data_IF_546251639568
#
_entry.id   IF_546251639568
#
_cell.length_a   1.000
_cell.length_b   1.000
_cell.length_c   1.000
_cell.angle_alpha   90.00
_cell.angle_beta   90.00
_cell.angle_gamma   90.00
#
_symmetry.space_group_name_H-M   'P 1'
#
loop_
_entity.id
_entity.type
_entity.pdbx_description
1 polymer ?
#
# COMPACT_ATOMS: atom_id res chain seq x y z
N UNK A 1 6.63 -2.17 -33.16
CA UNK A 1 7.00 -0.39 -32.74
C UNK A 1 7.44 0.31 -31.26
N UNK A 2 8.72 0.75 -30.83
CA UNK A 2 8.71 1.36 -29.86
C UNK A 2 7.22 2.34 -29.48
N UNK A 3 6.85 1.63 -27.87
CA UNK A 3 6.00 2.94 -27.52
C UNK A 3 6.38 2.87 -26.61
N UNK A 4 5.92 4.55 -25.82
CA UNK A 4 6.14 4.76 -24.16
C UNK A 4 4.61 5.62 -23.96
N UNK A 5 4.52 4.46 -22.95
CA UNK A 5 3.01 4.76 -22.07
C UNK A 5 3.69 5.51 -20.38
N UNK A 6 2.90 6.05 -19.97
CA UNK A 6 2.97 6.76 -18.54
C UNK A 6 2.12 6.34 -17.53
N UNK A 7 2.80 6.00 -16.50
CA UNK A 7 1.95 5.38 -15.06
C UNK A 7 2.26 5.91 -14.07
N UNK A 8 1.94 5.73 -12.77
CA UNK A 8 1.87 5.63 -11.88
C UNK A 8 2.87 4.68 -11.16
N UNK A 9 3.88 4.50 -10.12
CA UNK A 9 4.07 3.67 -9.23
C UNK A 9 3.24 3.08 -8.86
N UNK A 10 3.16 1.35 -8.58
CA UNK A 10 2.37 0.69 -7.29
C UNK A 10 3.40 0.26 -6.13
N UNK A 11 4.43 0.66 -5.96
CA UNK A 11 5.47 0.25 -5.50
C UNK A 11 5.23 1.07 -3.96
N UNK A 12 4.52 2.20 -3.83
CA UNK A 12 5.14 2.54 -2.22
C UNK A 12 3.63 4.15 -2.37
N UNK A 13 3.37 4.59 -1.38
CA UNK A 13 3.22 5.41 -1.32
C UNK A 13 3.54 7.25 -1.82
N UNK A 14 4.40 7.05 -2.42
CA UNK A 14 5.08 8.02 -2.70
C UNK A 14 4.80 8.67 -3.95
N UNK A 15 3.84 7.85 -4.68
CA UNK A 15 3.05 8.64 -6.15
C UNK A 15 3.99 9.08 -7.06
N UNK A 16 4.92 7.93 -7.79
CA UNK A 16 6.02 8.20 -8.40
C UNK A 16 5.52 8.04 -9.82
N UNK A 17 5.77 8.92 -10.74
CA UNK A 17 5.34 8.62 -12.59
C UNK A 17 6.44 7.56 -12.77
N UNK A 18 6.03 6.96 -13.74
CA UNK A 18 7.48 6.08 -14.55
C UNK A 18 7.06 6.06 -15.72
N UNK A 19 7.70 5.64 -16.61
CA UNK A 19 7.26 5.19 -18.27
C UNK A 19 7.11 3.51 -18.49
N UNK A 20 6.68 3.21 -18.96
CA UNK A 20 6.48 1.97 -19.42
C UNK A 20 6.84 1.76 -21.06
N UNK A 21 8.16 1.16 -21.50
CA UNK A 21 8.60 0.61 -22.68
C UNK A 21 7.67 -0.42 -23.03
N UNK A 22 6.93 -0.03 -24.67
CA UNK A 22 6.05 -1.44 -25.27
C UNK A 22 7.15 -1.54 -26.56
N UNK A 23 7.36 -2.91 -27.17
CA UNK A 23 7.82 -3.34 -28.02
C UNK A 23 7.09 -4.15 -28.45
N UNK A 24 6.05 -3.54 -30.27
CA UNK A 24 5.00 -4.56 -30.66
C UNK A 24 4.18 -5.28 -29.64
N UNK A 25 3.64 -3.80 -28.58
CA UNK A 25 2.88 -4.48 -27.84
C UNK A 25 2.99 -5.05 -26.31
N UNK A 26 4.55 -5.47 -26.29
CA UNK A 26 5.13 -6.27 -25.17
C UNK A 26 5.87 -5.42 -24.21
N UNK A 27 5.86 -5.39 -23.05
CA UNK A 27 6.21 -4.86 -22.19
C UNK A 27 7.78 -5.15 -21.86
N UNK A 28 8.88 -4.06 -21.95
CA UNK A 28 10.25 -4.57 -22.55
C UNK A 28 11.00 -3.74 -21.25
N UNK A 29 10.51 -2.73 -20.50
CA UNK A 29 10.72 -2.00 -19.20
C UNK A 29 10.39 -1.12 -18.96
N UNK A 30 11.00 -0.45 -18.20
CA UNK A 30 10.52 0.46 -17.30
C UNK A 30 11.64 2.30 -17.18
N UNK A 31 11.38 3.11 -17.33
CA UNK A 31 12.38 4.06 -16.86
C UNK A 31 11.66 5.07 -15.99
N UNK A 32 12.15 6.19 -15.51
CA UNK A 32 11.78 7.26 -14.57
C UNK A 32 10.56 8.45 -15.96
N UNK A 33 10.08 8.92 -14.94
CA UNK A 33 9.04 9.93 -15.84
C UNK A 33 9.76 11.29 -15.50
N UNK A 34 10.34 12.17 -16.58
CA UNK A 34 11.36 13.12 -16.44
C UNK A 34 10.56 14.05 -15.82
N UNK A 35 9.14 14.64 -16.47
CA UNK A 35 8.22 15.01 -16.17
C UNK A 35 7.18 15.22 -14.86
N UNK A 36 7.61 14.18 -14.65
CA UNK A 36 6.38 13.76 -13.59
C UNK A 36 6.85 14.77 -11.81
N UNK A 37 5.63 15.54 -11.40
CA UNK A 37 6.24 16.55 -10.66
C UNK A 37 6.68 15.68 -9.23
N UNK A 38 6.70 14.23 -9.07
CA UNK A 38 6.81 14.20 -7.31
C UNK A 38 8.30 13.68 -7.87
N UNK A 39 8.61 13.05 -8.99
CA UNK A 39 9.69 12.46 -9.01
C UNK A 39 11.16 12.72 -9.61
N UNK A 40 10.00 13.77 -10.62
CA UNK A 40 11.29 14.60 -11.26
C UNK A 40 12.25 13.94 -11.95
N UNK A 41 11.79 12.85 -12.38
CA UNK A 41 12.91 11.94 -13.33
C UNK A 41 14.09 11.03 -12.85
N UNK A 42 13.39 10.57 -10.90
CA UNK A 42 14.20 9.80 -10.38
C UNK A 42 13.30 8.21 -10.13
N UNK A 43 14.18 7.20 -10.41
CA UNK A 43 13.39 6.06 -10.20
C UNK A 43 14.10 5.23 -8.86
N UNK A 44 13.70 4.75 -7.97
CA UNK A 44 14.12 3.65 -6.91
C UNK A 44 14.11 2.28 -7.50
N UNK A 45 14.69 1.47 -6.48
CA UNK A 45 15.04 -0.40 -7.41
C UNK A 45 13.05 -0.50 -7.46
N UNK A 46 12.39 -0.37 -6.46
CA UNK A 46 11.39 -0.98 -6.67
C UNK A 46 10.67 -0.65 -8.03
N UNK A 47 10.96 0.43 -8.01
CA UNK A 47 10.11 1.41 -9.39
C UNK A 47 10.48 0.52 -10.67
N UNK A 48 11.79 0.25 -11.08
CA UNK A 48 12.08 -0.13 -12.02
C UNK A 48 11.66 -1.59 -12.12
N UNK A 49 11.80 -2.56 -10.90
CA UNK A 49 11.13 -3.51 -10.63
C UNK A 49 10.01 -4.24 -10.98
N UNK A 50 8.87 -2.99 -10.63
CA UNK A 50 7.49 -2.78 -10.69
C UNK A 50 6.81 -3.41 -11.74
N UNK A 51 7.58 -3.75 -12.85
CA UNK A 51 6.46 -4.24 -13.83
C UNK A 51 6.52 -6.19 -13.56
N UNK A 52 7.69 -6.65 -12.72
CA UNK A 52 7.40 -7.70 -12.44
C UNK A 52 6.85 -8.53 -12.12
N UNK A 53 5.52 -7.81 -11.19
CA UNK A 53 4.01 -8.11 -10.99
C UNK A 53 3.52 -8.64 -12.20
N UNK A 54 3.40 -7.93 -12.99
CA UNK A 54 2.89 -7.84 -14.93
C UNK A 54 3.23 -9.15 -15.09
N UNK A 55 4.97 -9.39 -15.38
CA UNK A 55 5.81 -10.45 -15.87
C UNK A 55 5.31 -11.89 -15.38
N UNK A 56 5.19 -12.01 -13.52
CA UNK A 56 4.88 -13.09 -12.81
C UNK A 56 3.46 -13.38 -12.64
N UNK A 57 2.89 -12.44 -12.94
CA UNK A 57 0.95 -12.53 -13.10
C UNK A 57 -0.15 -14.09 -12.94
N UNK A 58 -0.45 -14.24 -12.82
CA UNK A 58 -1.46 -15.92 -12.86
C UNK A 58 -1.87 -15.81 -14.08
N UNK A 59 -2.25 -16.86 -14.62
CA UNK A 59 -2.30 -17.11 -16.08
C UNK A 59 -3.91 -18.12 -16.12
N UNK A 60 -3.64 -18.26 -14.88
CA UNK A 60 -5.45 -19.43 -14.95
C UNK A 60 -5.83 -19.16 -13.25
N UNK A 61 -7.21 -19.29 -12.92
CA UNK A 61 -7.21 -19.17 -11.28
C UNK A 61 -6.90 -20.84 -10.88
N UNK A 62 -7.24 -20.59 -9.31
CA UNK A 62 -6.74 -22.19 -8.43
C UNK A 62 -7.81 -22.26 -7.56
N UNK A 63 -7.93 -23.42 -7.67
CA UNK A 63 -8.98 -23.86 -6.46
C UNK A 63 -8.26 -25.29 -6.19
N UNK A 64 -7.84 -25.23 -5.20
CA UNK A 64 -6.85 -26.70 -3.77
C UNK A 64 -5.77 -26.57 -4.85
N UNK A 65 -4.89 -25.34 -5.28
CA UNK A 65 -3.53 -25.42 -6.07
C UNK A 65 -3.71 -26.10 -7.21
N UNK A 66 -4.64 -26.94 -8.15
CA UNK A 66 -5.50 -27.15 -9.36
C UNK A 66 -5.95 -25.82 -10.09
N UNK A 67 -4.98 -25.62 -11.72
CA UNK A 67 -5.49 -24.72 -12.16
C UNK A 67 -7.02 -25.21 -13.08
N UNK A 68 -7.61 -24.08 -13.43
CA UNK A 68 -8.87 -24.03 -13.55
C UNK A 68 -9.25 -22.89 -14.44
N UNK A 69 -10.93 -23.23 -15.09
CA UNK A 69 -11.53 -21.47 -15.48
C UNK A 69 -11.59 -20.50 -14.54
N UNK A 70 -11.43 -19.50 -14.64
CA UNK A 70 -11.64 -18.34 -13.66
C UNK A 70 -13.07 -18.12 -14.04
N UNK A 71 -14.43 -18.54 -14.28
CA UNK A 71 -15.45 -18.67 -14.36
C UNK A 71 -16.20 -20.11 -13.60
N UNK A 72 -15.69 -20.68 -13.59
CA UNK A 72 -15.77 -22.12 -13.08
C UNK A 72 -15.42 -21.93 -11.47
N UNK A 73 -14.24 -20.99 -11.42
CA UNK A 73 -13.53 -20.90 -10.00
C UNK A 73 -14.40 -19.45 -9.17
N UNK A 74 -15.23 -18.71 -9.59
CA UNK A 74 -16.13 -17.63 -9.33
C UNK A 74 -17.30 -18.21 -9.12
N UNK A 75 -17.80 -19.55 -9.54
CA UNK A 75 -18.96 -20.09 -8.86
C UNK A 75 -18.61 -21.18 -8.08
N UNK A 76 -17.36 -21.49 -7.70
CA UNK A 76 -16.84 -22.48 -6.29
C UNK A 76 -16.85 -20.96 -5.34
N UNK A 77 -16.61 -19.83 -5.46
CA UNK A 77 -16.61 -18.82 -4.52
C UNK A 77 -17.90 -18.47 -4.15
N UNK A 78 -18.77 -18.24 -5.03
CA UNK A 78 -20.05 -18.38 -4.86
C UNK A 78 -20.95 -18.94 -3.79
N UNK A 79 -20.32 -20.94 -4.47
CA UNK A 79 -20.93 -22.11 -3.35
C UNK A 79 -20.46 -21.55 -1.72
N UNK A 80 -18.91 -21.18 -1.58
CA UNK A 80 -18.65 -21.06 -0.37
C UNK A 80 -19.10 -20.18 0.54
N UNK A 81 -19.60 -18.92 -0.38
CA UNK A 81 -20.04 -17.51 0.27
C UNK A 81 -21.68 -18.27 0.58
N UNK A 82 -22.11 -18.93 -0.24
CA UNK A 82 -23.93 -19.03 0.22
C UNK A 82 -23.61 -20.08 0.91
N UNK A 83 -23.13 -20.77 1.83
CA UNK A 83 -22.42 -21.98 2.74
C UNK A 83 -22.55 -21.63 3.85
N UNK A 84 -22.11 -20.16 4.36
CA UNK A 84 -22.05 -19.72 5.40
C UNK A 84 -23.26 -18.27 5.73
N UNK A 85 -23.17 -18.15 6.85
CA UNK A 85 -23.87 -16.16 7.50
C UNK A 85 -23.25 -15.25 6.84
N UNK A 86 -23.66 -14.55 6.42
CA UNK A 86 -23.05 -12.82 6.26
C UNK A 86 -21.53 -12.34 6.92
N UNK A 87 -21.84 -12.35 8.69
CA UNK A 87 -21.59 -12.20 9.61
C UNK A 87 -20.10 -13.18 9.76
N UNK A 88 -20.07 -14.38 9.39
CA UNK A 88 -18.79 -15.04 9.18
C UNK A 88 -18.22 -14.88 7.92
N UNK A 89 -18.23 -13.65 7.09
CA UNK A 89 -18.02 -13.67 5.67
C UNK A 89 -17.14 -12.16 6.21
N UNK A 90 -15.73 -12.05 6.01
CA UNK A 90 -14.74 -10.74 5.85
C UNK A 90 -14.17 -10.88 4.67
N UNK A 91 -14.18 -9.58 4.11
CA UNK A 91 -13.64 -9.06 3.15
C UNK A 91 -12.49 -7.84 3.37
N UNK A 92 -11.65 -7.89 2.80
CA UNK A 92 -9.90 -7.15 3.04
C UNK A 92 -10.46 -6.84 1.84
N UNK A 93 -10.11 -5.38 1.99
CA UNK A 93 -9.47 -3.98 0.80
C UNK A 93 -7.89 -3.69 1.09
N UNK A 94 -7.01 -3.45 0.36
CA UNK A 94 -5.78 -3.23 0.20
C UNK A 94 -5.45 -1.68 -0.27
N UNK A 95 -4.46 -1.43 0.41
CA UNK A 95 -3.39 -0.15 -0.02
C UNK A 95 -3.19 -0.15 -1.38
N UNK A 96 -3.02 -1.45 -2.36
CA UNK A 96 -2.59 -2.02 -3.53
C UNK A 96 -3.90 -1.76 -4.50
N UNK A 97 -5.09 -1.73 -4.16
CA UNK A 97 -6.31 -1.73 -4.71
C UNK A 97 -6.35 0.01 -5.13
N UNK A 98 -7.06 0.37 -6.18
CA UNK A 98 -7.36 2.04 -6.79
C UNK A 98 -8.60 2.39 -5.88
N UNK A 99 -8.65 3.86 -5.75
CA UNK A 99 -9.97 4.44 -5.47
C UNK A 99 -11.32 3.86 -5.56
N UNK A 100 -11.20 3.37 -6.89
CA UNK A 100 -12.57 2.97 -7.47
C UNK A 100 -12.68 1.47 -7.46
N UNK A 101 -11.41 0.53 -7.26
CA UNK A 101 -11.75 -0.32 -6.64
C UNK A 101 -12.56 -0.84 -5.26
N UNK A 102 -11.74 0.10 -4.22
CA UNK A 102 -11.63 0.02 -2.67
C UNK A 102 -13.52 0.65 -2.48
N UNK A 103 -14.06 1.25 -3.98
CA UNK A 103 -15.21 1.57 -3.71
C UNK A 103 -16.59 0.74 -3.70
N UNK A 104 -15.68 -0.11 -4.77
CA UNK A 104 -16.51 -1.11 -5.55
C UNK A 104 -16.68 -2.22 -4.39
N UNK A 105 -15.10 -2.73 -3.54
CA UNK A 105 -15.32 -3.92 -2.40
C UNK A 105 -15.93 -3.38 -1.15
N UNK A 106 -16.21 -2.34 -0.59
CA UNK A 106 -17.03 -1.39 -0.05
C UNK A 106 -18.37 -1.67 -0.52
N UNK A 107 -18.73 -1.07 -1.15
CA UNK A 107 -20.38 -1.67 -1.56
C UNK A 107 -20.54 -2.99 -1.94
N UNK A 108 -19.70 -3.64 -2.25
CA UNK A 108 -19.81 -5.14 -2.56
C UNK A 108 -20.18 -5.67 -0.80
N UNK A 109 -19.28 -5.53 -0.07
CA UNK A 109 -19.80 -6.38 1.17
C UNK A 109 -20.69 -5.90 2.08
N UNK A 110 -20.92 -4.12 1.69
CA UNK A 110 -22.19 -3.25 2.45
C UNK A 110 -23.86 -4.03 2.05
N UNK A 111 -23.83 -4.36 0.84
CA UNK A 111 -24.78 -5.29 -0.03
C UNK A 111 -25.06 -6.44 0.63
N UNK A 112 -23.91 -7.20 0.68
CA UNK A 112 -24.23 -8.74 0.94
C UNK A 112 -23.74 -8.57 2.99
N UNK A 113 -23.88 -7.54 3.49
CA UNK A 113 -23.60 -7.61 4.74
C UNK A 113 -22.93 -8.46 5.52
N UNK A 114 -21.60 -8.70 4.83
CA UNK A 114 -20.11 -8.97 5.24
C UNK A 114 -19.57 -8.05 5.72
N UNK A 115 -18.37 -8.19 7.09
CA UNK A 115 -17.84 -7.41 7.64
C UNK A 115 -16.43 -7.40 6.43
N UNK A 116 -16.03 -5.85 6.64
CA UNK A 116 -15.42 -5.17 5.70
C UNK A 116 -13.96 -4.52 6.25
N UNK A 117 -13.04 -4.68 5.63
CA UNK A 117 -11.47 -4.61 6.58
C UNK A 117 -10.48 -3.89 6.09
N UNK A 118 -9.65 -2.65 6.38
CA UNK A 118 -8.84 -2.26 6.08
C UNK A 118 -7.58 -2.33 6.85
N UNK A 119 -6.42 -2.76 6.32
CA UNK A 119 -5.23 -2.65 7.71
C UNK A 119 -4.38 -1.70 6.91
N UNK A 120 -3.74 -1.59 7.95
CA UNK A 120 -2.38 -0.51 8.12
C UNK A 120 -2.46 0.40 9.55
N UNK A 121 -0.78 0.02 9.81
CA UNK A 121 -0.67 0.48 11.71
C UNK A 121 -0.23 2.05 11.49
N UNK A 122 0.08 2.62 10.57
CA UNK A 122 0.51 3.88 10.94
C UNK A 122 -0.13 4.96 10.30
N UNK A 123 -1.89 4.91 9.75
CA UNK A 123 -2.98 5.17 9.41
C UNK A 123 -3.84 6.04 10.26
N UNK A 124 -3.80 7.38 10.07
CA UNK A 124 -4.46 8.33 11.19
C UNK A 124 -5.20 9.47 10.46
N UNK A 125 -5.78 10.03 10.43
CA UNK A 125 -6.54 11.28 9.41
C UNK A 125 -5.44 12.64 10.75
N UNK A 126 -4.55 13.02 9.84
CA UNK A 126 -3.71 13.76 9.90
C UNK A 126 -4.58 15.46 9.86
N UNK A 127 -5.29 15.48 8.88
CA UNK A 127 -5.64 16.77 8.34
C UNK A 127 -4.85 17.11 7.03
N UNK A 128 -4.35 18.05 7.48
CA UNK A 128 -3.08 18.43 6.32
C UNK A 128 -1.99 18.26 7.18
N UNK A 129 -1.74 17.35 5.97
CA UNK A 129 0.00 17.06 5.46
C UNK A 129 1.35 17.73 5.44
N UNK A 130 2.66 17.12 5.40
CA UNK A 130 3.81 17.94 5.08
C UNK A 130 4.03 17.71 3.37
N UNK A 131 4.05 18.68 2.85
CA UNK A 131 4.20 18.08 1.16
C UNK A 131 6.05 17.91 0.93
N UNK A 132 5.94 17.25 0.06
CA UNK A 132 7.86 16.87 -0.05
C UNK A 132 8.57 18.16 -0.22
N UNK A 133 8.04 19.30 -0.42
CA UNK A 133 8.55 20.68 -0.39
C UNK A 133 8.49 21.32 1.13
N UNK A 134 8.18 21.11 2.28
CA UNK A 134 8.11 21.15 2.98
C UNK A 134 9.25 20.38 3.44
N UNK A 135 9.65 19.27 2.98
CA UNK A 135 10.53 18.33 3.79
C UNK A 135 12.12 18.80 3.88
N UNK A 136 11.95 19.40 2.12
CA UNK A 136 13.53 20.00 1.40
C UNK A 136 13.88 21.58 2.22
N UNK A 137 12.59 22.17 2.54
CA UNK A 137 13.20 23.59 2.92
C UNK A 137 12.53 23.58 4.40
N UNK A 138 12.25 22.50 5.24
CA UNK A 138 12.63 22.40 7.14
C UNK A 138 13.54 23.08 7.62
N UNK A 139 13.27 23.21 8.92
CA UNK A 139 14.84 23.82 9.31
C UNK A 139 15.77 22.50 10.17
N UNK A 140 14.87 21.76 10.48
CA UNK A 140 14.86 20.02 11.10
C UNK A 140 13.81 19.18 10.19
N UNK A 141 14.67 18.08 10.10
CA UNK A 141 13.65 16.82 9.89
C UNK A 141 13.86 15.61 10.87
N UNK A 142 12.87 15.36 11.53
CA UNK A 142 12.44 14.26 12.06
C UNK A 142 12.20 13.03 11.80
N UNK A 143 12.82 11.82 11.47
CA UNK A 143 12.40 10.55 10.23
C UNK A 143 12.50 9.35 11.10
N UNK A 144 11.50 8.86 11.48
CA UNK A 144 11.23 7.60 12.12
C UNK A 144 11.01 6.41 11.10
N UNK A 145 11.96 5.77 11.09
CA UNK A 145 12.28 4.66 10.05
C UNK A 145 13.28 4.55 9.26
N UNK A 146 13.59 3.87 8.60
CA UNK A 146 14.56 3.55 7.72
C UNK A 146 14.38 4.08 5.91
N UNK A 147 13.09 5.21 5.60
CA UNK A 147 13.17 5.82 4.98
C UNK A 147 14.40 6.67 3.99
N UNK A 148 15.24 6.10 3.89
CA UNK A 148 16.55 6.35 2.47
C UNK A 148 16.30 4.92 2.44
N UNK A 149 15.95 4.11 2.42
CA UNK A 149 16.31 2.52 2.27
C UNK A 149 14.81 1.86 1.58
N UNK A 150 13.45 2.25 1.92
CA UNK A 150 12.85 1.59 1.95
C UNK A 150 11.36 2.67 1.17
N UNK A 151 11.73 4.20 1.49
CA UNK A 151 11.15 5.28 0.52
C UNK A 151 12.41 5.95 -0.38
N UNK A 152 13.18 5.56 -0.92
CA UNK A 152 14.45 6.30 -1.24
C UNK A 152 14.06 7.70 -1.96
N UNK A 153 12.92 7.96 -2.63
CA UNK A 153 12.40 9.28 -3.39
C UNK A 153 12.36 10.16 -1.92
N UNK A 154 11.51 9.85 -0.90
CA UNK A 154 11.38 10.51 0.53
C UNK A 154 13.27 10.94 1.26
N UNK A 155 13.67 9.77 1.23
CA UNK A 155 15.27 9.90 1.50
C UNK A 155 16.26 10.56 0.83
N UNK A 156 15.68 11.32 -0.35
CA UNK A 156 16.51 12.05 -1.41
C UNK A 156 15.96 13.62 -0.84
N UNK A 157 14.64 13.39 -0.37
CA UNK A 157 14.13 14.68 -0.31
C UNK A 157 14.43 15.18 1.06
N UNK A 158 14.74 14.69 1.98
CA UNK A 158 15.70 14.47 3.05
C UNK A 158 17.01 15.00 3.25
N UNK A 159 17.38 13.84 2.19
CA UNK A 159 19.07 14.75 1.37
C UNK A 159 19.17 15.81 1.00
N UNK A 160 18.16 16.27 0.77
CA UNK A 160 18.16 17.62 -0.02
C UNK A 160 17.80 18.58 1.12
N UNK A 161 16.97 18.46 1.90
CA UNK A 161 16.73 19.29 3.21
C UNK A 161 18.54 19.61 4.14
N UNK A 162 18.84 18.08 4.37
CA UNK A 162 20.28 18.35 4.94
C UNK A 162 21.30 19.03 4.25
N UNK A 163 21.46 18.88 2.75
CA UNK A 163 22.08 19.86 2.12
C UNK A 163 21.47 21.50 1.99
N UNK A 164 20.51 21.53 2.40
CA UNK A 164 19.97 22.97 3.15
C UNK A 164 20.25 23.37 4.41
N UNK A 165 21.28 22.81 4.62
CA UNK A 165 21.40 22.85 6.50
C UNK A 165 20.51 22.75 7.52
N UNK A 166 19.76 21.86 7.00
CA UNK A 166 18.55 21.42 7.97
C UNK A 166 19.24 20.04 9.13
N UNK A 167 18.49 20.21 10.37
CA UNK A 167 19.54 19.19 10.94
C UNK A 167 18.24 18.13 11.20
N UNK A 168 19.34 16.86 10.71
CA UNK A 168 18.53 15.57 10.98
C UNK A 168 18.18 14.91 12.00
N UNK A 169 17.54 14.50 12.36
CA UNK A 169 17.03 13.36 13.64
C UNK A 169 16.56 12.11 13.35
N UNK A 170 17.09 11.29 13.69
CA UNK A 170 16.96 9.70 13.23
C UNK A 170 16.66 8.80 14.37
N UNK A 171 15.44 8.31 13.77
CA UNK A 171 15.17 6.73 15.08
C UNK A 171 14.76 5.74 14.04
N UNK A 172 16.01 4.58 13.80
CA UNK A 172 15.63 3.40 13.51
C UNK A 172 15.26 2.03 14.01
N UNK A 173 14.29 1.39 13.52
CA UNK A 173 14.55 0.20 14.10
C UNK A 173 15.65 -1.05 14.60
N UNK A 174 16.66 -0.31 14.21
CA UNK A 174 18.18 -1.15 14.71
C UNK A 174 19.28 0.12 14.64
N UNK A 175 20.27 -0.52 14.79
CA UNK A 175 21.48 0.25 14.63
C UNK A 175 22.35 0.57 12.87
N UNK A 176 21.49 -0.11 12.13
CA UNK A 176 22.05 -0.67 10.49
C UNK A 176 20.82 0.36 9.88
N UNK A 177 20.32 1.16 10.21
CA UNK A 177 19.26 1.89 9.37
C UNK A 177 19.94 2.94 8.47
N UNK A 178 20.09 2.71 7.10
CA UNK A 178 20.34 3.49 6.36
C UNK A 178 20.49 4.72 6.56
N UNK A 179 19.27 5.60 6.40
CA UNK A 179 18.70 6.77 7.14
C UNK A 179 19.88 7.35 8.15
N UNK A 180 20.64 6.92 8.93
CA UNK A 180 21.46 6.95 10.06
C UNK A 180 22.92 7.76 9.48
N UNK A 181 23.23 7.05 8.42
CA UNK A 181 24.34 7.84 7.63
C UNK A 181 24.33 9.13 7.41
N UNK A 182 23.09 9.70 7.02
CA UNK A 182 22.98 11.26 7.09
C UNK A 182 22.16 11.79 8.02
N UNK A 183 21.73 11.41 9.44
CA UNK A 183 21.25 12.06 10.42
C UNK A 183 22.66 12.87 11.56
N UNK A 184 22.07 14.03 12.15
CA UNK A 184 23.38 14.30 13.13
C UNK A 184 22.80 13.45 14.63
N UNK A 185 21.94 13.66 14.77
CA UNK A 185 21.65 12.97 16.02
C UNK A 185 20.57 11.37 15.76
N UNK A 186 21.15 10.37 16.18
CA UNK A 186 20.28 8.47 15.58
C UNK A 186 19.99 8.49 16.94
N UNK A 187 18.70 7.86 17.13
CA UNK A 187 17.99 6.73 18.35
C UNK A 187 18.00 5.61 17.39
N UNK A 188 17.74 4.47 18.66
CA UNK A 188 16.90 3.38 18.49
C UNK A 188 16.25 3.03 19.92
N UNK A 189 15.29 2.73 19.81
CA UNK A 189 13.93 2.65 20.98
C UNK A 189 12.64 3.11 20.36
N UNK A 190 11.33 3.58 21.35
CA UNK A 190 10.66 3.58 21.30
C UNK A 190 10.21 4.77 19.95
N UNK A 191 8.69 4.98 19.34
CA UNK A 191 8.56 6.35 18.91
C UNK A 191 8.69 7.10 20.14
N UNK A 192 7.75 6.63 21.23
CA UNK A 192 7.85 7.99 22.21
C UNK A 192 8.71 8.44 23.00
N UNK A 193 9.49 7.45 23.25
CA UNK A 193 11.17 8.46 23.89
C UNK A 193 11.74 9.69 22.78
N UNK A 194 11.61 8.38 21.46
CA UNK A 194 12.46 9.47 20.83
C UNK A 194 11.52 11.29 20.49
N UNK A 195 10.11 11.19 20.48
CA UNK A 195 9.58 12.02 20.19
C UNK A 195 9.55 12.64 21.69
N UNK A 196 9.53 12.71 23.21
CA UNK A 196 10.00 13.66 24.27
C UNK A 196 11.32 13.78 24.42
N UNK A 197 12.08 13.20 24.62
CA UNK A 197 13.48 13.60 24.37
C UNK A 197 13.43 14.62 23.28
N UNK A 198 13.11 15.12 21.74
CA UNK A 198 13.82 16.07 21.09
C UNK A 198 12.34 17.37 20.94
N UNK A 199 11.16 16.95 21.91
CA UNK A 199 10.11 17.52 22.22
C UNK A 199 10.94 19.40 21.94
N UNK A 200 11.78 19.50 22.54
CA UNK A 200 12.15 21.04 22.71
C UNK A 200 12.86 21.38 21.25
N UNK A 201 13.38 20.50 20.49
CA UNK A 201 13.89 20.41 18.92
C UNK A 201 12.61 20.95 18.07
N UNK A 202 11.48 20.48 18.29
CA UNK A 202 10.10 20.11 17.42
C UNK A 202 10.15 21.40 17.12
N UNK A 203 9.68 22.27 16.43
CA UNK A 203 9.64 23.41 15.84
C UNK A 203 8.51 23.29 15.12
N UNK A 204 7.47 24.63 14.85
CA UNK A 204 6.60 24.80 13.61
C UNK A 204 7.27 24.80 12.38
N UNK A 205 8.59 25.23 12.11
CA UNK A 205 9.60 24.94 10.54
C UNK A 205 9.87 23.59 10.84
N UNK A 206 9.73 22.16 11.73
CA UNK A 206 10.64 21.46 11.79
C UNK A 206 9.16 20.42 10.97
N UNK A 207 9.86 19.33 10.21
CA UNK A 207 9.26 18.27 9.86
C UNK A 207 9.13 17.07 10.18
N UNK A 208 8.35 16.10 10.50
CA UNK A 208 7.99 14.66 10.83
C UNK A 208 7.65 13.72 9.66
N UNK A 209 8.86 13.05 9.56
CA UNK A 209 7.98 12.27 8.21
C UNK A 209 8.77 10.78 9.06
N UNK A 210 7.45 9.74 8.88
CA UNK A 210 7.93 8.58 9.53
C UNK A 210 7.13 7.92 8.35
N UNK A 211 7.31 6.00 8.81
CA UNK A 211 6.96 4.80 7.71
C UNK A 211 6.84 3.75 8.87
N UNK A 212 7.00 3.85 10.31
CA UNK A 212 6.28 2.99 11.17
C UNK A 212 5.65 4.02 12.87
N UNK A 213 4.75 2.95 13.70
CA UNK A 213 4.89 3.75 14.95
C UNK A 213 4.41 2.31 15.62
N UNK A 214 5.13 2.52 17.04
CA UNK A 214 5.47 1.35 18.15
C UNK A 214 3.10 0.70 18.15
N UNK A 215 2.15 2.12 18.37
CA UNK A 215 0.94 1.57 18.32
C UNK A 215 0.36 3.31 18.24
N UNK A 216 -0.76 3.28 18.39
CA UNK A 216 -1.90 4.41 18.22
C UNK A 216 -1.25 5.61 18.91
N UNK A 217 -0.74 5.27 20.29
CA UNK A 217 -0.34 6.44 21.26
C UNK A 217 0.60 7.07 20.25
N UNK A 218 0.95 6.67 19.62
CA UNK A 218 2.26 7.74 19.03
C UNK A 218 1.34 8.41 17.53
N UNK A 219 0.38 8.04 17.15
CA UNK A 219 -0.33 8.72 16.02
C UNK A 219 -0.84 9.64 16.83
N UNK A 220 -1.44 9.31 17.91
CA UNK A 220 -2.06 10.58 18.70
C UNK A 220 -0.54 11.63 19.21
N UNK A 221 0.19 11.20 19.06
CA UNK A 221 1.67 11.87 19.74
C UNK A 221 2.11 13.28 18.47
N UNK A 222 1.90 12.36 17.33
CA UNK A 222 2.58 12.93 15.95
C UNK A 222 1.33 13.95 15.45
N UNK A 223 0.33 13.37 15.63
CA UNK A 223 -1.16 14.80 15.50
C UNK A 223 -0.68 16.14 16.20
N UNK A 224 -0.34 15.79 17.66
CA UNK A 224 -0.37 16.99 18.52
C UNK A 224 1.13 17.57 18.62
N UNK A 225 2.04 16.93 17.72
CA UNK A 225 3.21 17.89 17.45
C UNK A 225 3.11 19.15 16.62
N UNK A 226 3.96 19.90 17.30
CA UNK A 226 3.89 21.64 16.83
C UNK A 226 4.12 21.70 15.60
N UNK A 227 4.64 20.59 14.53
CA UNK A 227 4.92 20.60 13.46
C UNK A 227 4.53 19.45 12.18
N UNK A 228 4.40 20.43 10.92
CA UNK A 228 3.49 18.97 9.51
C UNK A 228 4.06 17.92 10.06
N UNK A 229 3.35 16.92 9.78
CA UNK A 229 3.76 15.13 9.62
C UNK A 229 3.51 14.95 8.31
N UNK A 230 4.38 13.60 8.07
CA UNK A 230 4.23 12.91 6.81
C UNK A 230 4.15 11.10 7.25
N UNK A 231 3.29 10.89 6.86
CA UNK A 231 3.24 9.47 6.65
C UNK A 231 3.57 8.98 5.70
N UNK A 232 4.32 7.92 5.45
CA UNK A 232 4.93 7.21 3.99
C UNK A 232 4.50 5.84 4.34
N UNK A 233 3.45 5.37 3.12
CA UNK A 233 2.98 3.98 3.18
C UNK A 233 3.75 3.05 2.39
N UNK A 234 3.91 1.86 2.47
CA UNK A 234 4.58 0.71 1.80
C UNK A 234 3.63 0.58 0.54
N UNK A 235 2.44 0.70 0.50
CA UNK A 235 1.07 0.40 -0.55
C UNK A 235 1.00 2.00 -0.85
N UNK A 236 0.57 1.30 -2.24
CA UNK A 236 0.50 2.63 -2.82
C UNK A 236 -0.94 3.63 -2.84
N UNK A 237 -1.73 3.06 -2.52
CA UNK A 237 -3.19 3.88 -2.19
C UNK A 237 -3.33 3.79 -0.79
N UNK A 238 -2.58 3.55 -0.04
CA UNK A 238 -3.20 3.26 1.42
C UNK A 238 -4.22 4.76 2.08
N UNK A 239 -3.46 5.88 1.45
CA UNK A 239 -4.17 6.70 1.94
C UNK A 239 -5.73 6.87 1.30
N UNK A 240 -6.25 6.79 0.04
CA UNK A 240 -6.98 6.39 -1.10
C UNK A 240 -7.73 5.35 -0.43
N UNK A 241 -7.46 4.02 0.07
CA UNK A 241 -7.97 3.29 0.46
C UNK A 241 -8.81 3.55 2.00
N UNK A 242 -8.53 4.26 2.47
CA UNK A 242 -8.88 4.95 4.21
C UNK A 242 -9.49 5.75 3.59
N UNK A 243 -9.48 6.37 2.93
CA UNK A 243 -10.71 7.58 2.60
C UNK A 243 -12.41 6.65 2.09
N UNK A 244 -11.61 5.79 1.91
CA UNK A 244 -13.01 4.69 1.62
C UNK A 244 -13.44 3.49 2.55
N UNK A 245 -12.44 3.11 3.54
CA UNK A 245 -12.84 2.07 4.58
C UNK A 245 -11.98 2.57 5.74
N UNK A 246 -12.55 2.24 6.63
CA UNK A 246 -11.57 2.89 7.87
C UNK A 246 -10.86 1.86 8.21
N UNK A 247 -9.76 2.32 8.62
CA UNK A 247 -8.53 1.23 8.67
C UNK A 247 -8.68 0.67 9.99
N UNK A 248 -8.13 -1.12 10.37
CA UNK A 248 -8.05 -1.09 11.52
C UNK A 248 -6.94 -1.50 12.28
N UNK A 249 -6.51 -1.34 13.11
CA UNK A 249 -5.66 -2.02 14.11
C UNK A 249 -5.18 -3.42 13.88
N UNK A 250 -4.11 -4.01 14.41
CA UNK A 250 -3.59 -4.99 14.35
C UNK A 250 -4.68 -5.90 15.34
N UNK A 251 -5.24 -5.57 16.78
CA UNK A 251 -5.39 -5.85 17.23
C UNK A 251 -6.90 -6.59 17.01
N UNK A 252 -7.87 -5.20 16.22
CA UNK A 252 -8.82 -5.13 15.78
C UNK A 252 -9.09 -5.75 14.48
N UNK A 253 -8.17 -6.44 13.78
CA UNK A 253 -7.67 -7.30 12.78
C UNK A 253 -8.22 -8.38 13.06
N UNK A 254 -7.16 -9.07 14.57
CA UNK A 254 -6.94 -10.48 15.00
C UNK A 254 -8.45 -10.66 15.28
N UNK A 255 -9.07 -9.94 16.30
CA UNK A 255 -10.54 -9.50 16.92
C UNK A 255 -11.54 -10.62 15.35
N UNK A 256 -11.40 -9.20 14.13
CA UNK A 256 -11.92 -9.57 13.19
C UNK A 256 -11.79 -11.36 12.46
N UNK A 257 -10.58 -11.59 12.47
CA UNK A 257 -10.45 -13.19 12.05
C UNK A 257 -10.50 -13.75 12.67
N UNK A 258 -10.52 -13.58 14.61
CA UNK A 258 -11.14 -14.93 14.81
C UNK A 258 -12.81 -15.21 14.86
N UNK A 259 -13.06 -14.43 14.18
CA UNK A 259 -14.51 -14.48 13.82
C UNK A 259 -15.40 -15.13 12.43
N UNK A 260 -13.84 -15.18 11.69
CA UNK A 260 -14.15 -15.15 10.43
C UNK A 260 -13.78 -16.40 9.65
N UNK A 261 -15.36 -17.35 8.95
CA UNK A 261 -15.16 -18.55 7.98
C UNK A 261 -14.80 -18.55 7.08
N UNK A 262 -14.89 -17.37 6.49
CA UNK A 262 -14.45 -17.47 4.57
C UNK A 262 -13.77 -15.96 4.53
N UNK A 263 -12.88 -15.87 4.19
CA UNK A 263 -11.76 -14.60 4.09
C UNK A 263 -11.67 -14.51 2.62
N UNK A 264 -12.16 -13.31 2.19
CA UNK A 264 -12.20 -12.81 0.77
C UNK A 264 -10.74 -11.58 0.67
N UNK A 265 -9.53 -11.78 0.40
CA UNK A 265 -8.38 -10.63 0.24
C UNK A 265 -8.21 -10.20 -1.34
N UNK A 266 -8.61 -8.87 -1.11
CA UNK A 266 -8.39 -8.24 -2.42
C UNK A 266 -7.31 -7.76 -2.80
N UNK A 267 -6.36 -7.86 -3.64
CA UNK A 267 -5.12 -7.76 -3.94
C UNK A 267 -4.42 -7.14 -2.70
N UNK A 268 -4.44 -8.02 -1.64
CA UNK A 268 -3.31 -8.06 -0.53
C UNK A 268 -2.60 -9.22 -0.26
N UNK A 269 -1.89 -8.76 0.33
CA UNK A 269 -0.52 -9.89 1.38
C UNK A 269 -1.10 -9.90 2.64
N UNK A 270 -2.32 -10.44 3.35
CA UNK A 270 -2.39 -10.42 4.59
C UNK A 270 -1.42 -11.51 5.63
N UNK A 271 -1.28 -12.69 5.43
CA UNK A 271 -0.14 -13.31 5.57
C UNK A 271 1.26 -12.72 6.38
N UNK A 272 1.73 -11.62 5.57
CA UNK A 272 2.91 -10.94 5.46
C UNK A 272 2.60 -9.70 6.37
N UNK A 273 1.53 -8.98 6.39
CA UNK A 273 1.21 -7.79 7.13
C UNK A 273 0.88 -8.22 8.46
N UNK A 274 0.07 -9.31 9.23
CA UNK A 274 -0.99 -9.95 10.43
C UNK A 274 -0.16 -11.15 10.94
N UNK A 275 0.61 -10.59 12.24
CA UNK A 275 0.71 -12.41 12.87
C UNK A 275 -0.64 -13.05 13.34
N UNK A 276 -0.77 -13.17 12.65
CA UNK A 276 -2.34 -13.93 12.89
C UNK A 276 -1.64 -15.62 12.51
N UNK A 277 -2.52 -16.53 13.17
CA UNK A 277 -2.93 -18.03 12.65
C UNK A 277 -3.63 -18.46 11.72
N UNK A 278 -3.69 -18.21 10.46
CA UNK A 278 -4.71 -17.97 9.34
C UNK A 278 -5.18 -19.83 8.57
N UNK A 279 -4.77 -20.83 9.85
CA UNK A 279 -5.11 -21.85 9.51
C UNK A 279 -6.58 -21.81 10.72
N UNK A 280 -6.98 -21.11 11.23
CA UNK A 280 -8.24 -20.92 11.92
C UNK A 280 -9.75 -20.70 10.96
N UNK A 281 -9.30 -19.75 10.04
CA UNK A 281 -10.22 -19.69 9.00
C UNK A 281 -10.21 -20.86 8.03
N UNK A 282 -11.86 -21.44 7.80
CA UNK A 282 -11.96 -22.29 7.31
C UNK A 282 -11.41 -22.31 5.32
N UNK A 283 -11.94 -20.83 5.01
CA UNK A 283 -11.69 -20.75 3.90
C UNK A 283 -10.34 -19.20 3.30
N UNK A 284 -9.92 -19.19 3.08
CA UNK A 284 -9.24 -18.22 2.24
C UNK A 284 -9.61 -18.12 0.65
N UNK A 285 -9.96 -17.04 0.37
CA UNK A 285 -10.14 -17.02 -1.17
C UNK A 285 -9.59 -15.35 -1.50
N UNK A 286 -8.28 -15.73 -2.57
CA UNK A 286 -7.52 -14.15 -2.88
C UNK A 286 -8.44 -13.95 -4.45
N UNK A 287 -8.12 -12.53 -4.69
CA UNK A 287 -8.22 -11.87 -5.68
C UNK A 287 -6.90 -11.30 -6.03
N UNK A 288 -5.89 -12.12 -6.73
CA UNK A 288 -4.14 -11.29 -6.73
C UNK A 288 -3.79 -11.57 -8.17
N UNK A 289 -2.95 -10.53 -8.91
CA UNK A 289 -2.34 -10.56 -10.29
C UNK A 289 -0.75 -11.37 -9.65
N UNK A 290 -0.28 -12.27 -8.92
CA UNK A 290 0.61 -12.95 -8.62
C UNK A 290 0.61 -13.63 -7.25
N UNK A 291 1.15 -14.69 -7.44
CA UNK A 291 1.96 -15.06 -6.20
C UNK A 291 2.62 -14.53 -5.19
N UNK A 292 1.74 -14.60 -3.59
CA UNK A 292 2.16 -13.82 -2.69
C UNK A 292 1.54 -14.57 -0.87
N UNK A 293 2.24 -14.56 -0.04
CA UNK A 293 1.96 -15.24 1.27
C UNK A 293 0.60 -16.08 0.89
N UNK A 294 -0.50 -15.22 1.09
CA UNK A 294 -2.22 -15.10 1.37
C UNK A 294 -2.19 -16.06 -0.09
N UNK A 295 -1.65 -16.27 -1.18
CA UNK A 295 -1.78 -16.91 -2.21
C UNK A 295 -1.49 -18.41 -1.85
N UNK A 296 -0.45 -18.24 -1.61
CA UNK A 296 0.04 -19.61 -1.32
C UNK A 296 -0.57 -20.44 -0.36
N UNK A 297 -1.40 -19.87 0.50
CA UNK A 297 -2.17 -20.66 1.66
C UNK A 297 -3.80 -20.19 1.41
N UNK A 298 -4.05 -20.15 0.70
CA UNK A 298 -5.50 -19.65 -0.59
C UNK A 298 -6.36 -21.34 -0.85
N UNK A 299 -7.68 -21.53 -0.73
CA UNK A 299 -7.90 -22.40 -1.28
C UNK A 299 -8.53 -22.22 -2.48
N UNK A 300 -9.00 -20.65 -2.98
CA UNK A 300 -9.30 -20.71 -4.33
C UNK A 300 -8.36 -18.82 -4.01
N UNK A 301 -7.75 -18.81 -5.88
CA UNK A 301 -6.92 -17.89 -6.12
C UNK A 301 -7.50 -17.52 -7.23
N UNK A 302 -8.32 -16.25 -7.83
CA UNK A 302 -9.14 -15.64 -9.33
C UNK A 302 -7.53 -14.51 -9.70
N UNK A 303 -7.22 -14.95 -10.40
CA UNK A 303 -6.48 -13.97 -10.86
C UNK A 303 -7.22 -12.81 -11.51
N UNK A 304 -6.56 -11.59 -11.02
CA UNK A 304 -6.94 -10.18 -11.30
C UNK A 304 -6.10 -9.52 -12.15
N UNK A 305 -6.47 -8.02 -13.06
CA UNK A 305 -5.76 -7.41 -13.65
C UNK A 305 -4.84 -6.59 -12.81
N UNK A 306 -3.46 -6.22 -13.51
CA UNK A 306 -2.16 -5.66 -12.86
C UNK A 306 -2.73 -4.50 -13.04
N UNK A 307 -1.98 -3.32 -12.60
CA UNK A 307 -2.09 -2.11 -12.38
C UNK A 307 -1.83 -1.27 -13.81
N UNK A 308 -0.61 -2.05 -14.67
CA UNK A 308 -0.73 -2.31 -16.07
C UNK A 308 -1.82 -2.39 -17.03
N UNK A 309 -2.73 -3.30 -16.07
CA UNK A 309 -3.93 -3.46 -17.06
C UNK A 309 -5.14 -3.05 -17.01
N UNK A 310 -5.19 -2.43 -15.63
CA UNK A 310 -6.71 -0.91 -15.15
C UNK A 310 -6.36 0.45 -15.41
N UNK A 311 -7.33 0.83 -15.34
CA UNK A 311 -7.44 2.68 -14.84
C UNK A 311 -7.36 2.50 -13.51
N UNK A 312 -7.51 3.64 -12.82
CA UNK A 312 -7.72 4.22 -11.66
C UNK A 312 -7.01 4.98 -11.10
N UNK A 313 -6.94 5.02 -10.00
CA UNK A 313 -6.50 6.52 -9.22
C UNK A 313 -6.13 6.08 -7.72
N UNK A 314 -4.87 6.55 -7.28
CA UNK A 314 -4.48 6.50 -6.45
C UNK A 314 -3.99 7.59 -5.53
N UNK A 315 -3.88 7.78 -4.48
CA UNK A 315 -3.97 8.93 -3.57
C UNK A 315 -2.51 8.61 -2.82
N UNK A 316 -1.84 9.72 -3.21
CA UNK A 316 -0.28 9.56 -2.66
C UNK A 316 0.12 9.94 -1.00
N UNK A 317 1.27 9.88 -0.79
CA UNK A 317 1.39 10.37 1.17
C UNK A 317 0.73 11.53 1.09
N UNK A 318 1.00 12.80 0.36
CA UNK A 318 0.74 13.87 0.67
C UNK A 318 -0.92 14.17 0.52
N UNK A 319 -1.47 13.04 0.35
CA UNK A 319 -3.13 13.60 -0.21
C UNK A 319 -3.30 13.70 -1.94
N UNK A 320 -2.45 13.90 -2.23
CA UNK A 320 -2.81 13.94 -4.06
C UNK A 320 -3.81 12.93 -4.58
N UNK A 321 -4.84 12.90 -5.42
CA UNK A 321 -5.45 12.13 -6.07
C UNK A 321 -5.11 12.37 -7.45
N UNK A 322 -3.88 11.15 -7.76
CA UNK A 322 -3.49 10.29 -9.53
C UNK A 322 -3.77 9.80 -10.15
N UNK A 323 -4.30 10.06 -10.93
CA UNK A 323 -5.14 9.08 -12.08
C UNK A 323 -4.01 8.42 -12.74
N UNK A 324 -4.34 7.00 -13.18
CA UNK A 324 -3.33 6.23 -13.79
C UNK A 324 -4.26 5.54 -15.11
N UNK A 325 -3.63 5.24 -16.22
CA UNK A 325 -4.47 4.73 -17.07
C UNK A 325 -3.80 3.33 -17.56
N UNK A 326 -4.69 2.43 -18.08
CA UNK A 326 -3.78 1.02 -18.14
C UNK A 326 -2.87 0.84 -19.60
N UNK A 327 -1.68 0.22 -19.18
CA UNK A 327 -0.68 0.42 -19.84
C UNK A 327 -0.84 -0.97 -21.52
N UNK A 328 -1.39 -1.72 -21.01
CA UNK A 328 -1.65 -2.97 -21.67
C UNK A 328 -2.91 -3.00 -21.67
N UNK A 329 -3.49 -3.92 -22.77
CA UNK A 329 -4.65 -4.53 -22.83
C UNK A 329 -4.54 -5.79 -22.24
N UNK A 330 -5.73 -6.00 -21.44
CA UNK A 330 -5.58 -7.68 -20.89
C UNK A 330 -7.49 -8.08 -20.77
N UNK A 331 -7.36 -9.64 -21.06
CA UNK A 331 -8.43 -10.59 -20.70
C UNK A 331 -8.90 -11.20 -19.61
N UNK A 332 -7.71 -10.86 -18.63
CA UNK A 332 -7.77 -11.16 -17.45
C UNK A 332 -8.87 -9.87 -16.80
N UNK A 333 -9.97 -10.19 -15.85
CA UNK A 333 -11.21 -10.07 -15.31
C UNK A 333 -10.25 -8.54 -14.27
N UNK A 334 -11.03 -7.84 -14.08
CA UNK A 334 -10.58 -6.32 -13.33
C UNK A 334 -10.91 -6.87 -11.87
N UNK A 335 -10.87 -6.36 -10.61
CA UNK A 335 -11.80 -6.62 -9.60
C UNK A 335 -13.09 -6.26 -9.65
N UNK A 336 -13.38 -4.89 -9.92
CA UNK A 336 -14.51 -4.48 -10.59
C UNK A 336 -15.43 -5.79 -11.50
N UNK A 337 -14.93 -6.23 -12.15
CA UNK A 337 -15.73 -7.26 -13.50
C UNK A 337 -15.96 -8.22 -12.43
N UNK A 338 -15.07 -8.77 -11.54
CA UNK A 338 -15.20 -10.40 -10.82
C UNK A 338 -16.47 -9.94 -9.47
N UNK A 339 -16.29 -8.65 -8.94
CA UNK A 339 -17.29 -8.06 -8.33
C UNK A 339 -18.89 -8.16 -8.81
N UNK A 340 -18.89 -7.78 -10.03
CA UNK A 340 -20.24 -7.54 -10.72
C UNK A 340 -20.96 -9.03 -10.56
N UNK A 341 -19.67 -10.00 -11.00
CA UNK A 341 -20.11 -11.67 -11.27
C UNK A 341 -20.45 -11.84 -9.94
N UNK A 342 -19.85 -11.80 -8.51
CA UNK A 342 -20.30 -11.94 -7.40
C UNK A 342 -21.69 -11.78 -6.74
N UNK A 343 -22.57 -10.63 -7.48
CA UNK A 343 -23.26 -10.21 -7.28
C UNK A 343 -24.65 -10.68 -7.96
N UNK A 344 -24.45 -10.96 -9.01
CA UNK A 344 -25.26 -12.12 -10.00
C UNK A 344 -25.82 -11.45 -10.85
#
# INVERSE_FOLDING_TARGET
MLEIKHTLCPSCSVGCGINVILNDGEIVGTFPYKRHPVNAGKNCLNGRTSIESYQNKFQSALVSNSETETEKAIGDVLKELNSVDASDVTVICSGNNSVEECKAIKEFGESKNYNIAFYADNLKDFGEVASYDDIENAASVFVIGDLLYENPLIGRRIVHAKQNDAKIYALGKSDKSVTFNIADEVATGSVQEFLDSNSANIEESSVIVFNYVDGQEDLEKLENANCKVLPVFSKSNSKGAFSVVDAKSEEEMIELLDNTKVLLVFNDDVVNDIDYDFTKISKIISFAPCENDTTAISNIVIPIKTWLENDGSFVNAMGESQAFSAVVESDVLSEIEIIEKLNG
#
